data_IF_751972425108
#
_entry.id   IF_751972425108
#
_cell.length_a   1.000
_cell.length_b   1.000
_cell.length_c   1.000
_cell.angle_alpha   90.00
_cell.angle_beta   90.00
_cell.angle_gamma   90.00
#
_symmetry.space_group_name_H-M   'P 1'
#
loop_
_entity.id
_entity.type
_entity.pdbx_description
1 polymer ?
#
# COMPACT_ATOMS: atom_id res chain seq x y z
N UNK A 1 -23.86 -18.84 -15.32
CA UNK A 1 -23.30 -19.19 -14.10
C UNK A 1 -22.98 -20.32 -13.91
N UNK A 2 -21.83 -20.36 -12.00
CA UNK A 2 -21.38 -21.57 -11.65
C UNK A 2 -21.68 -21.59 -10.23
N UNK A 3 -22.14 -23.10 -9.86
CA UNK A 3 -22.47 -22.94 -8.38
C UNK A 3 -21.06 -22.30 -8.05
N UNK A 4 -21.01 -21.58 -6.35
CA UNK A 4 -20.27 -21.68 -5.57
C UNK A 4 -20.01 -22.67 -4.78
N UNK A 5 -18.49 -23.05 -4.96
CA UNK A 5 -17.82 -24.73 -4.27
C UNK A 5 -18.43 -24.66 -2.46
N UNK A 6 -18.41 -25.57 -1.80
CA UNK A 6 -19.00 -25.85 -0.36
C UNK A 6 -20.52 -25.11 -0.44
N UNK A 7 -21.00 -24.01 -1.38
CA UNK A 7 -22.58 -23.84 -1.34
C UNK A 7 -23.04 -24.45 -2.74
N UNK A 8 -22.76 -25.61 -2.98
CA UNK A 8 -24.00 -25.92 -4.18
C UNK A 8 -25.02 -26.22 -4.21
N UNK A 9 -26.05 -26.05 -5.13
CA UNK A 9 -27.80 -25.68 -5.12
C UNK A 9 -27.94 -24.88 -4.44
N UNK A 10 -27.17 -24.11 -3.13
CA UNK A 10 -27.87 -22.84 -2.84
C UNK A 10 -27.39 -21.85 -3.22
N UNK A 11 -26.24 -21.52 -4.10
CA UNK A 11 -25.95 -20.19 -4.63
C UNK A 11 -25.36 -20.78 -5.83
N UNK A 12 -25.43 -19.74 -6.58
CA UNK A 12 -24.20 -19.71 -8.36
C UNK A 12 -23.70 -18.09 -7.84
N UNK A 13 -22.87 -17.71 -8.81
CA UNK A 13 -22.51 -16.63 -9.34
C UNK A 13 -22.09 -16.91 -10.65
N UNK A 14 -22.32 -15.74 -11.23
CA UNK A 14 -21.60 -15.30 -12.91
C UNK A 14 -20.16 -14.85 -13.00
N UNK A 15 -19.93 -14.49 -14.16
CA UNK A 15 -18.76 -13.31 -14.27
C UNK A 15 -18.61 -12.45 -13.99
N UNK A 16 -19.97 -11.72 -13.29
CA UNK A 16 -19.95 -10.13 -13.30
C UNK A 16 -19.50 -10.24 -11.62
N UNK A 17 -19.80 -11.40 -11.10
CA UNK A 17 -19.86 -11.16 -9.42
C UNK A 17 -20.74 -10.72 -8.84
N UNK A 18 -22.03 -11.14 -9.61
CA UNK A 18 -23.29 -11.35 -9.01
C UNK A 18 -23.63 -12.71 -8.29
N UNK A 19 -23.81 -12.51 -7.04
CA UNK A 19 -24.45 -13.57 -6.24
C UNK A 19 -25.88 -14.17 -6.42
N UNK A 20 -26.18 -15.25 -7.04
CA UNK A 20 -27.44 -15.33 -6.91
C UNK A 20 -28.19 -16.57 -5.89
N UNK A 21 -29.16 -16.40 -5.18
CA UNK A 21 -29.74 -17.43 -4.17
C UNK A 21 -30.80 -17.95 -4.87
N UNK A 22 -30.47 -19.64 -4.92
CA UNK A 22 -31.77 -20.21 -5.36
C UNK A 22 -32.56 -20.58 -4.33
N UNK A 23 -32.45 -20.70 -3.10
CA UNK A 23 -33.52 -20.77 -2.17
C UNK A 23 -34.87 -19.53 -2.13
N UNK A 24 -33.93 -18.29 -2.76
CA UNK A 24 -34.61 -16.61 -2.50
C UNK A 24 -35.10 -16.45 -3.82
N UNK A 25 -34.77 -17.58 -4.83
CA UNK A 25 -34.60 -17.29 -6.90
C UNK A 25 -34.34 -15.87 -6.67
N UNK A 26 -33.83 -14.95 -6.47
CA UNK A 26 -32.69 -13.51 -6.66
C UNK A 26 -31.50 -13.34 -6.61
N UNK A 27 -30.58 -12.72 -7.12
CA UNK A 27 -29.58 -11.79 -6.57
C UNK A 27 -29.92 -11.61 -5.54
N UNK A 28 -28.83 -11.82 -4.84
CA UNK A 28 -28.28 -11.37 -3.45
C UNK A 28 -27.70 -9.59 -3.47
N UNK A 29 -27.98 -8.71 -2.61
CA UNK A 29 -27.56 -7.22 -2.23
C UNK A 29 -26.25 -7.08 -1.66
N UNK A 30 -24.88 -6.79 -2.63
CA UNK A 30 -23.63 -6.61 -1.74
C UNK A 30 -23.43 -6.35 -1.05
N UNK A 31 -22.60 -6.10 -0.42
CA UNK A 31 -22.39 -5.85 1.00
C UNK A 31 -20.59 -5.08 1.15
N UNK A 32 -20.50 -4.10 1.37
CA UNK A 32 -19.09 -3.50 1.13
C UNK A 32 -18.17 -3.33 2.83
N UNK A 33 -17.04 -3.67 2.70
CA UNK A 33 -16.38 -4.00 3.43
C UNK A 33 -14.71 -3.27 3.09
N UNK A 34 -14.50 -2.09 3.65
CA UNK A 34 -12.64 -1.70 3.56
C UNK A 34 -12.95 -1.32 1.92
N UNK A 35 -13.38 -0.84 0.71
CA UNK A 35 -13.59 -1.14 -0.47
C UNK A 35 -14.19 -2.37 -0.91
N UNK A 36 -13.59 -3.48 -0.81
CA UNK A 36 -14.73 -4.92 -1.06
C UNK A 36 -15.80 -5.19 -0.79
N UNK A 37 -16.06 -5.73 -2.31
CA UNK A 37 -17.65 -6.41 -2.27
C UNK A 37 -17.69 -7.85 -1.39
N UNK A 38 -18.43 -8.32 -1.14
CA UNK A 38 -18.73 -9.65 -0.18
C UNK A 38 -20.44 -10.05 -0.42
N UNK A 39 -20.45 -11.26 -0.51
CA UNK A 39 -21.69 -11.92 -0.22
C UNK A 39 -21.89 -12.78 1.30
N UNK A 40 -23.06 -12.76 1.19
CA UNK A 40 -23.40 -13.21 2.95
C UNK A 40 -24.22 -15.07 2.48
N UNK A 41 -23.73 -15.58 2.90
CA UNK A 41 -23.90 -17.24 2.48
C UNK A 41 -24.22 -17.69 3.57
N UNK A 42 -25.60 -18.66 3.70
CA UNK A 42 -26.17 -19.41 4.96
C UNK A 42 -25.69 -20.96 4.21
N UNK A 43 -25.34 -21.41 4.79
CA UNK A 43 -25.54 -23.32 4.91
C UNK A 43 -25.75 -24.31 7.03
N UNK A 44 -26.12 -24.82 6.81
CA UNK A 44 -26.93 -25.38 7.84
C UNK A 44 -27.07 -24.36 8.98
N UNK A 45 -27.28 -23.69 8.97
CA UNK A 45 -27.46 -21.81 10.28
C UNK A 45 -26.29 -21.70 10.22
N UNK A 46 -25.11 -21.63 9.89
CA UNK A 46 -23.87 -20.71 9.71
C UNK A 46 -24.13 -19.81 8.36
N UNK A 47 -23.61 -18.61 9.51
CA UNK A 47 -23.75 -17.76 7.93
C UNK A 47 -22.25 -17.54 7.98
N UNK A 48 -21.88 -16.58 6.54
CA UNK A 48 -19.83 -16.78 6.73
C UNK A 48 -20.62 -15.40 5.54
N UNK A 49 -19.50 -14.60 5.75
CA UNK A 49 -18.65 -13.44 4.39
C UNK A 49 -17.84 -13.63 3.47
N UNK A 50 -18.46 -14.27 2.54
CA UNK A 50 -17.47 -14.27 1.44
C UNK A 50 -16.92 -13.17 0.66
N UNK A 51 -15.87 -12.71 0.46
CA UNK A 51 -15.55 -12.13 -0.65
C UNK A 51 -16.02 -12.23 -2.42
N UNK A 52 -16.48 -11.36 -3.24
CA UNK A 52 -17.05 -11.72 -4.10
C UNK A 52 -15.57 -12.02 -5.32
N UNK A 53 -14.89 -11.19 -5.25
CA UNK A 53 -13.49 -11.39 -6.03
C UNK A 53 -12.84 -13.12 -5.34
N UNK A 54 -13.02 -13.48 -4.70
CA UNK A 54 -12.47 -14.85 -3.98
C UNK A 54 -13.68 -15.81 -5.21
N UNK A 55 -14.92 -15.57 -4.75
CA UNK A 55 -15.75 -16.86 -5.80
C UNK A 55 -15.92 -16.65 -6.84
N UNK A 56 -15.75 -15.57 -7.90
CA UNK A 56 -15.56 -15.46 -9.39
C UNK A 56 -14.16 -15.83 -9.63
N UNK A 57 -12.96 -15.88 -9.01
CA UNK A 57 -12.11 -16.58 -9.39
C UNK A 57 -11.77 -18.24 -9.09
N UNK A 58 -12.39 -18.41 -8.14
CA UNK A 58 -12.53 -19.94 -7.74
C UNK A 58 -13.72 -20.43 -8.81
N UNK A 59 -14.44 -20.21 -8.95
CA UNK A 59 -15.81 -20.79 -10.28
C UNK A 59 -15.05 -20.45 -11.91
N UNK A 60 -14.25 -19.32 -12.02
CA UNK A 60 -13.86 -19.03 -13.35
C UNK A 60 -12.40 -18.74 -13.94
N UNK A 61 -11.54 -18.84 -12.64
CA UNK A 61 -9.86 -18.78 -13.33
C UNK A 61 -9.70 -19.99 -12.90
N UNK A 62 -8.91 -20.79 -13.47
CA UNK A 62 -7.88 -21.69 -13.01
C UNK A 62 -6.48 -21.27 -11.88
N UNK A 63 -6.35 -22.29 -11.09
CA UNK A 63 -4.76 -21.54 -10.19
C UNK A 63 -4.54 -22.93 -10.25
N UNK A 64 -3.69 -23.30 -11.06
CA UNK A 64 -2.10 -24.24 -11.45
C UNK A 64 -1.24 -23.67 -10.21
N UNK A 65 -1.06 -22.95 -10.26
CA UNK A 65 0.10 -22.32 -9.40
C UNK A 65 -0.46 -22.02 -8.07
N UNK A 66 -1.68 -22.72 -7.52
CA UNK A 66 -2.17 -22.68 -5.96
C UNK A 66 -1.57 -21.40 -5.43
N UNK A 67 -1.95 -20.30 -6.36
CA UNK A 67 -1.24 -18.53 -5.73
C UNK A 67 -2.66 -18.32 -4.57
N UNK A 68 -2.36 -17.52 -3.67
CA UNK A 68 -3.50 -17.67 -2.07
C UNK A 68 -4.40 -16.59 -2.42
N UNK A 69 -3.86 -15.61 -3.22
CA UNK A 69 -4.88 -14.20 -3.08
C UNK A 69 -5.64 -14.01 -4.57
N UNK A 70 -5.93 -13.00 -4.72
CA UNK A 70 -6.89 -12.42 -5.49
C UNK A 70 -6.53 -10.91 -6.21
N UNK A 71 -6.08 -10.58 -7.22
CA UNK A 71 -5.76 -8.87 -7.26
C UNK A 71 -6.54 -9.15 -7.99
N UNK A 72 -6.82 -7.30 -8.19
CA UNK A 72 -7.71 -6.21 -8.99
C UNK A 72 -6.68 -5.68 -9.72
N UNK A 73 -6.97 -6.10 -11.84
CA UNK A 73 -5.91 -5.55 -12.19
C UNK A 73 -6.05 -4.07 -12.34
N UNK A 74 -7.35 -3.22 -12.24
CA UNK A 74 -7.06 -1.88 -12.33
C UNK A 74 -7.26 -1.65 -10.89
N UNK A 75 -7.02 -2.08 -10.24
CA UNK A 75 -7.06 -1.28 -8.78
C UNK A 75 -8.28 -0.77 -8.04
N UNK A 76 -9.77 -1.31 -8.99
CA UNK A 76 -10.99 -1.03 -8.48
C UNK A 76 -11.26 -2.47 -7.72
N UNK A 77 -11.90 -2.28 -6.61
CA UNK A 77 -11.78 -2.94 -5.44
C UNK A 77 -13.47 -3.74 -5.90
N UNK A 78 -14.42 -3.15 -6.39
CA UNK A 78 -15.69 -3.09 -6.78
C UNK A 78 -15.98 -3.47 -8.08
N UNK A 79 -14.97 -3.63 -8.78
CA UNK A 79 -14.66 -4.22 -10.07
C UNK A 79 -14.63 -5.92 -10.49
N UNK A 80 -15.72 -7.03 -9.74
CA UNK A 80 -15.54 -7.82 -9.95
C UNK A 80 -15.51 -8.66 -10.83
N UNK A 81 -15.48 -8.60 -12.00
CA UNK A 81 -15.68 -8.82 -13.43
C UNK A 81 -14.64 -9.92 -13.77
N UNK A 82 -14.52 -10.79 -14.35
CA UNK A 82 -13.65 -12.05 -14.45
C UNK A 82 -12.17 -11.88 -15.16
N UNK A 83 -12.58 -10.61 -16.17
CA UNK A 83 -11.54 -10.07 -16.88
C UNK A 83 -10.53 -9.21 -15.96
N UNK A 84 -11.05 -8.33 -14.87
CA UNK A 84 -10.38 -7.91 -14.17
C UNK A 84 -9.29 -8.24 -12.99
N UNK A 85 -9.59 -9.89 -12.70
CA UNK A 85 -9.26 -10.67 -11.66
C UNK A 85 -7.93 -11.38 -12.13
N UNK A 86 -7.44 -11.97 -11.11
CA UNK A 86 -6.27 -12.92 -11.44
C UNK A 86 -5.38 -12.98 -9.88
N UNK A 87 -5.07 -14.45 -10.20
CA UNK A 87 -4.67 -14.94 -9.16
C UNK A 87 -3.13 -14.67 -8.87
N UNK A 88 -2.79 -14.34 -7.62
CA UNK A 88 -1.92 -13.51 -7.16
C UNK A 88 -0.87 -14.15 -6.23
N UNK A 89 0.42 -13.72 -5.63
CA UNK A 89 1.33 -14.08 -4.45
C UNK A 89 0.40 -12.77 -4.23
N UNK A 90 1.49 -12.62 -2.04
CA UNK A 90 1.81 -11.50 -1.72
C UNK A 90 2.17 -10.70 -2.05
N UNK A 91 3.57 -11.16 -2.61
CA UNK A 91 5.04 -10.19 -3.28
C UNK A 91 4.18 -9.71 -4.21
N UNK A 92 3.76 -10.29 -5.43
CA UNK A 92 3.10 -9.77 -7.00
C UNK A 92 2.13 -8.43 -6.27
N UNK A 93 0.93 -8.72 -5.59
CA UNK A 93 0.10 -8.27 -5.08
C UNK A 93 0.95 -6.72 -4.92
N UNK A 94 1.39 -6.79 -3.78
CA UNK A 94 2.10 -5.54 -2.82
C UNK A 94 2.85 -4.82 -4.48
N UNK A 95 3.82 -5.82 -5.07
CA UNK A 95 4.68 -4.76 -6.30
C UNK A 95 3.73 -4.05 -7.35
N UNK A 96 2.22 -4.64 -7.64
CA UNK A 96 1.53 -4.44 -8.82
C UNK A 96 0.82 -3.30 -7.94
N UNK A 97 0.29 -2.83 -6.95
CA UNK A 97 0.16 -1.97 -5.70
C UNK A 97 1.24 -0.98 -5.89
N UNK A 98 2.26 -0.67 -5.28
CA UNK A 98 3.29 0.21 -5.65
C UNK A 98 3.51 0.73 -6.87
N UNK A 99 3.75 -0.43 -8.05
CA UNK A 99 3.74 0.33 -9.04
C UNK A 99 2.60 1.32 -9.58
N UNK A 100 1.25 0.87 -9.24
CA UNK A 100 0.17 1.76 -9.90
C UNK A 100 0.08 2.30 -8.79
N UNK A 101 0.44 3.14 -7.76
CA UNK A 101 -0.31 3.71 -6.40
C UNK A 101 0.26 5.12 -7.17
N UNK A 102 -0.82 5.65 -6.96
CA UNK A 102 -0.21 7.18 -7.17
C UNK A 102 0.57 7.95 -6.27
N UNK A 103 1.68 8.45 -6.15
CA UNK A 103 2.55 8.92 -4.87
C UNK A 103 1.92 10.03 -4.50
N UNK A 104 1.41 9.87 -2.63
CA UNK A 104 0.63 10.48 -1.97
C UNK A 104 2.00 11.88 -1.61
N UNK A 105 1.71 13.03 -1.59
CA UNK A 105 2.56 13.49 -1.37
C UNK A 105 2.42 13.81 0.39
N UNK A 106 3.54 13.81 0.70
CA UNK A 106 3.14 13.58 2.69
C UNK A 106 2.92 15.36 2.79
N UNK A 107 2.03 15.70 3.24
CA UNK A 107 0.81 16.41 4.23
C UNK A 107 1.78 16.96 5.23
N UNK A 108 2.38 16.24 5.53
CA UNK A 108 3.69 16.84 7.24
C UNK A 108 4.60 16.56 7.00
N UNK A 109 5.39 17.02 5.57
CA UNK A 109 6.54 16.52 5.36
C UNK A 109 6.80 18.55 5.05
N UNK A 110 7.69 19.29 5.91
CA UNK A 110 7.75 20.61 5.43
C UNK A 110 9.18 20.75 4.62
N UNK A 111 9.71 19.53 4.03
CA UNK A 111 10.79 19.87 2.66
C UNK A 111 10.23 18.77 1.97
N UNK A 112 10.26 19.67 0.88
CA UNK A 112 10.58 18.72 -0.39
C UNK A 112 11.95 17.81 -0.44
N UNK A 113 12.05 16.76 -1.81
CA UNK A 113 13.68 16.08 -1.90
C UNK A 113 14.35 17.26 -2.41
N UNK A 114 14.29 18.12 -3.19
CA UNK A 114 14.59 19.01 -3.84
C UNK A 114 15.49 20.17 -2.22
N UNK A 115 14.43 20.56 -1.74
CA UNK A 115 15.07 21.64 -0.81
C UNK A 115 16.11 20.61 0.32
N UNK A 116 16.06 19.48 0.32
CA UNK A 116 16.68 18.44 0.90
C UNK A 116 18.42 18.43 0.49
N UNK A 117 18.22 18.39 -0.97
CA UNK A 117 19.03 18.44 -1.60
C UNK A 117 20.06 19.30 -2.06
N UNK A 118 18.86 20.54 -2.50
CA UNK A 118 19.49 22.13 -2.24
C UNK A 118 20.59 22.24 -0.79
N UNK A 119 19.75 22.37 0.54
CA UNK A 119 20.27 21.87 1.60
C UNK A 119 21.53 21.80 1.65
N UNK A 120 21.97 19.97 1.77
CA UNK A 120 22.78 19.11 1.32
C UNK A 120 24.00 19.86 -0.34
N UNK A 121 23.72 20.61 -0.36
CA UNK A 121 24.43 21.06 -1.98
C UNK A 121 25.16 22.44 -1.23
N UNK A 122 24.25 23.29 -1.20
CA UNK A 122 24.79 24.11 -0.68
C UNK A 122 25.12 24.82 0.97
N UNK A 123 24.82 24.11 1.40
CA UNK A 123 24.96 24.13 2.67
C UNK A 123 25.78 22.78 3.87
N UNK A 124 26.31 22.23 3.02
CA UNK A 124 27.62 20.93 3.43
C UNK A 124 27.80 20.91 5.26
N UNK A 125 28.32 22.35 5.46
CA UNK A 125 29.01 22.60 6.81
C UNK A 125 28.53 24.03 7.21
N UNK A 126 27.98 23.75 8.85
CA UNK A 126 27.66 25.07 9.30
C UNK A 126 28.19 26.56 8.81
N UNK A 127 27.32 26.99 9.08
CA UNK A 127 27.16 28.67 8.59
C UNK A 127 26.71 29.61 9.86
N UNK A 128 27.15 30.42 10.65
CA UNK A 128 27.00 31.22 11.72
C UNK A 128 25.78 31.99 11.39
N UNK A 129 25.74 32.32 9.75
CA UNK A 129 24.21 32.64 9.19
C UNK A 129 22.96 32.19 8.82
N UNK A 130 23.09 30.87 9.53
CA UNK A 130 21.95 29.65 9.66
C UNK A 130 20.72 29.89 8.31
N UNK A 131 21.33 29.85 7.55
CA UNK A 131 20.26 30.25 6.24
C UNK A 131 19.59 29.30 5.94
N UNK A 132 19.36 28.07 6.30
CA UNK A 132 18.53 26.76 6.35
C UNK A 132 17.44 27.46 7.16
N UNK A 133 17.65 28.27 8.02
CA UNK A 133 16.54 28.82 8.71
C UNK A 133 15.25 29.29 7.49
N UNK A 134 15.66 30.09 6.18
CA UNK A 134 14.26 30.17 5.47
C UNK A 134 13.49 28.66 4.87
N UNK A 135 14.16 27.51 4.96
CA UNK A 135 13.25 26.41 4.65
C UNK A 135 12.08 26.14 6.28
N UNK A 136 12.06 26.87 6.97
CA UNK A 136 11.30 26.41 8.62
C UNK A 136 12.00 25.33 8.67
N UNK A 137 13.28 25.24 9.16
CA UNK A 137 13.53 24.22 10.03
C UNK A 137 14.67 24.55 10.52
N UNK A 138 14.67 24.04 11.92
CA UNK A 138 15.50 23.84 13.35
C UNK A 138 16.71 24.03 13.02
N UNK A 139 17.78 24.19 13.94
CA UNK A 139 18.93 23.63 13.59
C UNK A 139 19.50 22.45 13.75
N UNK A 140 18.86 21.84 14.57
CA UNK A 140 18.78 20.28 14.87
C UNK A 140 18.28 19.34 13.81
N UNK A 141 17.15 20.04 12.75
CA UNK A 141 16.60 19.22 11.71
C UNK A 141 17.32 19.46 10.64
N UNK A 142 18.37 20.80 11.15
CA UNK A 142 19.47 20.91 9.81
C UNK A 142 20.51 19.70 10.18
N UNK A 143 21.11 19.86 10.75
CA UNK A 143 22.12 18.81 11.38
C UNK A 143 22.07 16.97 11.24
N UNK A 144 20.36 17.38 10.95
CA UNK A 144 20.06 15.46 10.84
C UNK A 144 19.86 15.49 8.98
N UNK A 145 19.63 16.49 8.53
CA UNK A 145 20.25 16.65 7.01
C UNK A 145 21.32 16.67 6.58
N UNK A 146 22.06 17.21 7.13
CA UNK A 146 23.79 16.99 6.54
C UNK A 146 24.36 15.96 7.04
N UNK A 147 23.77 15.09 8.33
CA UNK A 147 24.32 14.40 8.85
C UNK A 147 24.30 12.48 8.48
N UNK A 148 23.12 12.82 7.07
CA UNK A 148 22.39 11.31 6.80
C UNK A 148 21.81 10.26 7.86
N UNK A 149 21.25 11.01 8.97
CA UNK A 149 20.73 10.68 9.96
C UNK A 149 19.44 9.44 10.29
N UNK A 150 18.98 10.29 9.17
CA UNK A 150 18.01 9.09 8.49
C UNK A 150 17.84 8.46 7.06
N UNK A 151 18.19 7.10 6.49
CA UNK A 151 17.08 6.58 5.56
C UNK A 151 17.54 6.72 4.23
N UNK A 152 17.49 6.40 3.40
CA UNK A 152 17.99 6.64 1.80
C UNK A 152 18.44 7.62 0.35
N UNK A 153 20.06 7.51 1.31
CA UNK A 153 21.20 7.74 0.17
C UNK A 153 21.73 7.10 0.48
N UNK A 154 21.78 5.72 -0.51
CA UNK A 154 23.47 4.77 0.15
C UNK A 154 24.70 5.36 -0.98
N UNK A 155 24.72 6.57 -1.35
CA UNK A 155 25.73 7.57 -2.76
C UNK A 155 25.88 8.50 -1.89
N UNK A 156 25.33 9.15 -0.82
CA UNK A 156 25.61 10.23 0.29
C UNK A 156 27.01 10.07 0.93
N UNK A 157 28.13 10.49 0.70
CA UNK A 157 29.19 9.75 1.68
C UNK A 157 28.96 11.43 2.63
N UNK A 158 29.24 11.80 4.02
CA UNK A 158 29.30 13.31 4.72
C UNK A 158 30.68 13.24 5.05
N UNK A 159 31.28 14.32 4.56
CA UNK A 159 32.76 15.23 4.68
C UNK A 159 32.38 15.87 6.07
N UNK A 160 31.69 15.44 6.79
CA UNK A 160 31.46 16.29 8.20
C UNK A 160 32.37 15.25 9.08
N UNK A 161 33.29 16.11 9.71
CA UNK A 161 34.64 15.63 11.22
C UNK A 161 33.00 15.62 12.38
N UNK A 162 32.90 14.67 12.85
CA UNK A 162 31.81 14.48 14.23
C UNK A 162 31.96 15.54 15.20
N UNK A 163 30.94 16.22 15.41
CA UNK A 163 30.68 17.47 16.12
C UNK A 163 31.41 17.40 17.43
N UNK A 164 31.47 16.10 18.12
CA UNK A 164 32.23 15.96 19.29
C UNK A 164 33.53 16.16 19.40
N UNK A 165 34.66 16.60 18.24
CA UNK A 165 35.72 16.48 18.18
C UNK A 165 36.28 17.79 18.32
N UNK A 166 35.47 18.87 18.96
CA UNK A 166 35.83 20.56 19.41
C UNK A 166 35.42 20.66 20.20
N UNK A 167 35.35 19.96 21.83
CA UNK A 167 35.03 19.96 23.10
C UNK A 167 36.36 19.92 23.57
N UNK A 168 37.20 20.74 23.37
CA UNK A 168 38.51 21.11 24.55
C UNK A 168 37.87 21.07 25.75
N UNK A 169 38.57 20.10 26.92
CA UNK A 169 38.36 20.77 27.94
C UNK A 169 39.18 22.35 28.36
N UNK A 170 38.53 23.37 29.04
CA UNK A 170 38.88 23.94 30.07
C UNK A 170 39.44 23.23 30.77
N UNK A 171 40.68 23.21 30.91
CA UNK A 171 41.82 22.96 32.34
C UNK A 171 41.52 24.70 32.91
N UNK A 172 41.37 24.64 33.94
CA UNK A 172 42.05 25.87 35.27
C UNK A 172 41.25 25.36 36.40
#
# INVERSE_FOLDING_TARGET
MKDILGYEGLYSIDKRGNVFSHRRRKVMSPRYRKGYVRATLTKNKIIRQISVQQLVAQAFIPNPENKPYVNHKNLIKDDNRVENLEWVTHLENVQHFLKNRKKRKNKGSKLTKHDVDEIRRKYPEPRNSKPWKRYNITDAHYYSIVANRHRFDPTYKPNIKPIWTTIKNPQT
#
